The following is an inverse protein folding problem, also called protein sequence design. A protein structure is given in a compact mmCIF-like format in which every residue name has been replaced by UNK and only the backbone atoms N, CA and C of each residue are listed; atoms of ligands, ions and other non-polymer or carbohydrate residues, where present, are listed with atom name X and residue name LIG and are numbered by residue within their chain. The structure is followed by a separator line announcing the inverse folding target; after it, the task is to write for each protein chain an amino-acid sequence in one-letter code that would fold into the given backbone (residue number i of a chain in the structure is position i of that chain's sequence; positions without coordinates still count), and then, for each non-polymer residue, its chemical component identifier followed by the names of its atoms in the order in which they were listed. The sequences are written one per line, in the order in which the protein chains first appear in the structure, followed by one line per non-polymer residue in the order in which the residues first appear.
data_IF_292311864308
#
_entry.id   IF_292311864308
#
_cell.length_a   1.000
_cell.length_b   1.000
_cell.length_c   1.000
_cell.angle_alpha   90.00
_cell.angle_beta   90.00
_cell.angle_gamma   90.00
#
_symmetry.space_group_name_H-M   'P 1'
#
loop_
_entity.id
_entity.type
_entity.pdbx_description
1 polymer ?
#
# COMPACT_ATOMS: atom_id res chain seq x y z
N UNK A 1 -1.42 -18.00 9.51
CA UNK A 1 -0.65 -16.97 10.12
C UNK A 1 -0.36 -15.47 9.29
N UNK A 2 0.45 -15.45 8.13
CA UNK A 2 1.23 -14.61 7.53
C UNK A 2 -0.03 -14.13 6.85
N UNK A 3 -1.16 -14.82 6.40
CA UNK A 3 -2.07 -14.86 5.34
C UNK A 3 -3.31 -14.32 5.97
N UNK A 4 -3.59 -14.06 7.59
CA UNK A 4 -4.82 -13.20 8.33
C UNK A 4 -4.26 -12.31 8.76
N UNK A 5 -3.06 -11.86 8.34
CA UNK A 5 -2.24 -10.29 9.39
C UNK A 5 -2.74 -9.71 7.61
N UNK A 6 -2.13 -10.10 6.37
CA UNK A 6 -2.03 -9.46 5.09
C UNK A 6 -4.04 -9.30 5.23
N UNK A 7 -4.62 -10.14 5.33
CA UNK A 7 -6.52 -10.14 5.27
C UNK A 7 -6.90 -9.05 6.34
N UNK A 8 -6.63 -8.66 7.05
CA UNK A 8 -6.95 -7.86 8.26
C UNK A 8 -6.55 -6.15 7.79
N UNK A 9 -5.40 -6.29 7.33
CA UNK A 9 -4.50 -5.39 6.63
C UNK A 9 -5.26 -4.36 5.45
N UNK A 10 -5.43 -5.40 4.12
CA UNK A 10 -6.22 -5.20 3.85
C UNK A 10 -7.53 -4.54 4.07
N UNK A 11 -8.10 -5.70 4.69
CA UNK A 11 -9.80 -5.00 5.15
C UNK A 11 -9.81 -3.58 5.63
N UNK A 12 -8.34 -3.07 6.84
CA UNK A 12 -8.29 -2.20 7.19
C UNK A 12 -8.27 -0.95 6.16
N UNK A 13 -7.21 -1.18 5.02
CA UNK A 13 -6.43 -0.26 3.73
C UNK A 13 -7.99 0.34 2.75
N UNK A 14 -9.35 -0.73 2.83
CA UNK A 14 -9.96 -0.62 1.89
C UNK A 14 -11.69 -0.39 2.63
N UNK A 15 -11.47 -0.22 4.16
CA UNK A 15 -12.39 0.48 5.16
C UNK A 15 -12.84 1.76 5.19
N UNK A 16 -12.16 2.80 4.44
CA UNK A 16 -12.63 4.03 4.17
C UNK A 16 -11.65 4.42 2.68
N UNK A 17 -12.64 5.34 2.48
CA UNK A 17 -12.14 6.09 0.76
C UNK A 17 -11.22 7.18 1.21
N UNK A 18 -9.82 7.21 0.70
CA UNK A 18 -8.90 8.37 1.24
C UNK A 18 -9.01 9.27 0.22
N UNK A 19 -9.14 10.34 0.70
CA UNK A 19 -9.26 11.82 -0.72
C UNK A 19 -7.83 11.34 -1.20
N UNK A 20 -7.88 11.50 -2.65
CA UNK A 20 -6.52 11.59 -3.73
C UNK A 20 -5.43 12.47 -3.13
N UNK A 21 -4.36 12.29 -3.40
CA UNK A 21 -3.12 13.11 -2.80
C UNK A 21 -2.34 13.07 -4.19
N UNK A 22 -1.53 14.32 -4.01
CA UNK A 22 -0.96 14.68 -5.42
C UNK A 22 0.86 13.95 -5.07
N UNK A 23 0.59 12.90 -5.59
CA UNK A 23 1.52 11.97 -5.55
C UNK A 23 1.29 10.62 -6.59
N UNK A 24 2.54 10.54 -7.29
CA UNK A 24 2.56 9.56 -8.25
C UNK A 24 2.33 7.59 -7.98
N UNK A 25 0.94 7.16 -7.66
CA UNK A 25 0.78 6.60 -7.16
C UNK A 25 1.08 5.08 -8.52
N UNK A 26 1.07 5.77 -9.48
CA UNK A 26 1.54 4.41 -10.49
C UNK A 26 3.01 4.54 -10.36
N UNK A 27 4.11 4.99 -9.88
CA UNK A 27 5.23 5.20 -10.45
C UNK A 27 5.68 4.22 -9.23
N UNK A 28 4.93 4.77 -8.12
CA UNK A 28 5.19 3.50 -6.67
C UNK A 28 5.05 1.72 -7.02
N UNK A 29 3.85 1.63 -7.77
CA UNK A 29 3.25 0.48 -8.36
C UNK A 29 4.29 -0.24 -9.40
N UNK A 30 4.23 0.32 -10.38
CA UNK A 30 5.49 -0.30 -11.21
C UNK A 30 6.62 -0.43 -10.87
N UNK A 31 7.45 0.57 -10.02
CA UNK A 31 8.47 0.31 -9.45
C UNK A 31 8.64 -0.99 -8.32
N UNK A 32 7.54 -1.31 -7.87
CA UNK A 32 7.67 -2.26 -7.07
C UNK A 32 7.81 -3.63 -7.84
N UNK A 33 7.07 -3.33 -8.83
CA UNK A 33 7.31 -5.11 -9.76
C UNK A 33 8.42 -5.75 -9.91
N UNK A 34 9.93 -4.67 -10.15
CA UNK A 34 11.17 -4.89 -9.89
C UNK A 34 12.11 -5.06 -8.90
N UNK A 35 11.55 -4.66 -8.09
CA UNK A 35 12.80 -3.76 -6.78
C UNK A 35 11.75 -3.62 -5.58
N UNK A 36 12.38 -3.80 -4.70
CA UNK A 36 11.72 -3.68 -3.34
C UNK A 36 11.44 -1.91 -3.35
N UNK A 37 10.04 -1.30 -2.70
CA UNK A 37 10.05 0.15 -2.31
C UNK A 37 9.76 -0.16 -0.91
N UNK A 38 10.74 0.70 -0.41
CA UNK A 38 10.71 1.20 0.80
C UNK A 38 10.01 2.74 0.61
N UNK A 39 9.07 2.77 1.59
CA UNK A 39 8.25 4.35 2.29
C UNK A 39 8.77 4.23 3.50
N UNK A 40 9.86 5.41 3.46
CA UNK A 40 10.23 6.11 4.57
C UNK A 40 10.03 7.83 5.11
N UNK A 41 10.29 8.00 6.04
CA UNK A 41 10.06 9.60 6.64
C UNK A 41 9.87 9.47 7.79
N UNK A 42 9.33 10.77 8.40
CA UNK A 42 9.27 11.01 9.61
C UNK A 42 7.63 10.70 10.75
N UNK A 43 7.72 10.50 11.93
CA UNK A 43 6.38 10.22 12.29
C UNK A 43 5.17 11.15 12.26
N UNK A 44 4.26 10.50 12.10
CA UNK A 44 2.93 11.17 11.19
C UNK A 44 3.11 11.88 9.99
N UNK A 45 4.04 11.88 8.83
CA UNK A 45 3.86 12.20 7.71
C UNK A 45 2.86 11.38 6.76
N UNK A 46 2.25 10.39 7.01
CA UNK A 46 0.98 9.76 6.47
C UNK A 46 1.46 8.51 5.55
N UNK A 47 2.52 8.31 5.82
CA UNK A 47 3.04 6.77 5.42
C UNK A 47 1.98 5.87 5.88
N UNK A 48 0.77 5.46 6.36
CA UNK A 48 0.15 4.58 6.26
C UNK A 48 -0.90 4.72 5.25
N UNK A 49 -1.38 6.13 5.38
CA UNK A 49 -2.48 6.80 4.32
C UNK A 49 -2.16 6.80 2.52
N UNK A 50 -0.55 6.93 2.81
CA UNK A 50 -0.06 6.47 1.08
C UNK A 50 -0.13 4.82 1.12
N UNK A 51 0.14 4.63 2.10
CA UNK A 51 -0.14 3.01 1.78
C UNK A 51 -1.19 2.16 1.44
N UNK A 52 -2.39 2.81 2.32
CA UNK A 52 -3.67 2.62 1.76
C UNK A 52 -4.11 3.19 1.10
N UNK A 53 -3.79 4.52 0.17
CA UNK A 53 -3.73 4.61 -1.20
C UNK A 53 -3.60 4.02 -1.96
N UNK A 54 -2.85 3.53 -2.21
CA UNK A 54 -2.21 2.26 -3.07
C UNK A 54 -2.62 0.64 -2.82
N UNK A 55 -3.16 0.45 -1.62
CA UNK A 55 -4.12 -0.43 -1.76
C UNK A 55 -5.69 0.00 -2.64
N UNK A 56 -6.04 0.79 -2.31
CA UNK A 56 -7.45 1.32 -3.06
C UNK A 56 -7.02 1.26 -4.22
N UNK A 57 -6.28 2.03 -4.90
CA UNK A 57 -5.57 2.07 -6.52
C UNK A 57 -5.60 0.27 -6.98
N UNK A 58 -4.78 -0.33 -6.37
CA UNK A 58 -4.73 -1.68 -6.65
C UNK A 58 -5.80 -2.50 -7.01
N UNK A 59 -6.82 -2.53 -5.37
CA UNK A 59 -8.27 -2.83 -6.00
C UNK A 59 -8.97 -2.50 -6.26
N UNK A 60 -9.42 -1.13 -7.35
CA UNK A 60 -9.38 -0.83 -8.23
C UNK A 60 -9.36 -1.47 -9.67
N UNK A 61 -7.91 -1.72 -9.72
CA UNK A 61 -7.19 -2.17 -10.87
C UNK A 61 -7.96 -3.76 -10.99
N UNK A 62 -8.45 -4.31 -9.80
CA UNK A 62 -8.58 -5.66 -9.82
C UNK A 62 -7.41 -6.53 -9.33
N UNK A 63 -6.06 -6.03 -8.58
CA UNK A 63 -4.93 -6.50 -8.56
C UNK A 63 -5.15 -6.35 -6.42
N UNK A 64 -4.46 -7.41 -6.05
CA UNK A 64 -4.37 -7.89 -4.80
C UNK A 64 -2.98 -7.29 -4.51
N UNK A 65 -3.10 -6.80 -2.94
CA UNK A 65 -2.13 -5.71 -2.16
C UNK A 65 -0.91 -6.77 -1.96
N UNK A 66 -1.18 -8.33 -2.14
CA UNK A 66 0.26 -9.19 -1.96
C UNK A 66 1.70 -8.36 -2.37
N UNK A 67 2.02 -7.52 -3.16
CA UNK A 67 3.08 -7.67 -3.73
C UNK A 67 3.83 -6.13 -2.89
N UNK A 68 3.06 -5.53 -2.21
CA UNK A 68 3.31 -4.01 -1.83
C UNK A 68 3.88 -3.69 -0.12
N UNK A 69 3.12 -4.71 0.62
CA UNK A 69 3.07 -5.10 1.96
C UNK A 69 4.70 -6.37 2.48
N UNK A 70 4.58 -7.22 1.64
CA UNK A 70 6.17 -7.79 2.04
C UNK A 70 7.29 -7.35 2.20
N UNK A 71 7.37 -6.14 2.01
CA UNK A 71 8.82 -5.49 2.27
C UNK A 71 8.59 -4.10 3.03
N UNK A 72 7.54 -4.19 4.12
CA UNK A 72 7.40 -3.32 5.21
C UNK A 72 8.25 -3.95 6.99
N UNK A 73 8.13 -5.35 6.67
CA UNK A 73 8.86 -6.50 7.22
C UNK A 73 10.59 -7.23 7.26
N UNK A 74 11.07 -6.44 6.89
CA UNK A 74 12.74 -6.50 6.53
C UNK A 74 13.23 -5.63 7.65
#
# INVERSE_FOLDING_TARGET
MVEDVFGEWTAYALRKSLVQREVELSRLVSNSVTKVVAVTGVRRCGKSSLLMLVAQKLAGEGRGLRTLILRIAG
#
